data_IF_807424465147
#
_entry.id   IF_807424465147
#
_cell.length_a   1.000
_cell.length_b   1.000
_cell.length_c   1.000
_cell.angle_alpha   90.00
_cell.angle_beta   90.00
_cell.angle_gamma   90.00
#
_symmetry.space_group_name_H-M   'P 1'
#
loop_
_entity.id
_entity.type
_entity.pdbx_description
1 polymer ?
#
# COMPACT_ATOMS: atom_id res chain seq x y z
N UNK A 1 -4.90 -0.21 -15.73
CA UNK A 1 -5.20 1.02 -14.36
C UNK A 1 -5.26 1.17 -12.75
N UNK A 2 -6.10 0.41 -12.13
CA UNK A 2 -5.34 -0.27 -10.85
C UNK A 2 -5.00 -1.88 -11.75
N UNK A 3 -5.43 -1.89 -12.95
CA UNK A 3 -4.26 -3.31 -13.99
C UNK A 3 -2.90 -3.27 -13.60
N UNK A 4 -2.27 -2.16 -13.64
CA UNK A 4 -1.00 -2.17 -13.74
C UNK A 4 -0.43 -2.75 -12.52
N UNK A 5 -0.83 -1.85 -11.21
CA UNK A 5 -0.48 -2.41 -9.56
C UNK A 5 -1.17 -3.92 -9.52
N UNK A 6 -2.51 -3.86 -10.66
CA UNK A 6 -3.18 -5.32 -9.79
C UNK A 6 -2.40 -6.72 -10.91
N UNK A 7 -1.94 -6.29 -11.84
CA UNK A 7 -0.91 -7.08 -12.75
C UNK A 7 0.26 -7.94 -12.07
N UNK A 8 1.04 -6.18 -11.18
CA UNK A 8 2.11 -6.70 -10.32
C UNK A 8 2.05 -7.68 -9.32
N UNK A 9 0.72 -7.59 -8.93
CA UNK A 9 -0.08 -7.86 -7.54
C UNK A 9 -0.65 -9.71 -8.19
N UNK A 10 -0.90 -9.65 -9.24
CA UNK A 10 -1.59 -10.73 -9.73
C UNK A 10 -0.25 -11.50 -10.91
N UNK A 11 0.68 -11.19 -10.88
CA UNK A 11 1.59 -11.51 -11.56
C UNK A 11 2.56 -13.44 -11.74
N UNK A 12 1.92 -13.66 -9.85
CA UNK A 12 2.06 -14.67 -9.66
C UNK A 12 0.54 -15.98 -9.85
N UNK A 13 -0.27 -15.90 -10.93
CA UNK A 13 -1.30 -16.40 -11.54
C UNK A 13 -1.23 -16.29 -13.22
N UNK A 14 -1.41 -17.38 -13.65
CA UNK A 14 -1.40 -17.66 -14.95
C UNK A 14 -2.45 -16.45 -15.80
N UNK A 15 -1.92 -15.37 -16.34
CA UNK A 15 -2.91 -14.49 -17.51
C UNK A 15 -3.97 -15.08 -17.85
N UNK A 16 -4.90 -15.05 -17.49
CA UNK A 16 -6.03 -15.01 -18.47
C UNK A 16 -6.60 -14.21 -19.75
N UNK A 17 -6.76 -13.90 -19.97
CA UNK A 17 -6.95 -12.69 -21.80
C UNK A 17 -7.93 -11.36 -20.91
N UNK A 18 -7.10 -10.46 -21.19
CA UNK A 18 -7.38 -9.30 -20.06
C UNK A 18 -8.75 -8.94 -21.37
N UNK A 19 -10.01 -8.09 -20.77
CA UNK A 19 -10.83 -7.51 -21.20
C UNK A 19 -10.11 -6.02 -21.80
N UNK A 20 -9.81 -6.05 -23.38
CA UNK A 20 -9.23 -4.71 -23.83
C UNK A 20 -9.91 -2.96 -23.11
N UNK A 21 -9.14 -2.17 -23.18
CA UNK A 21 -9.27 -0.72 -23.33
C UNK A 21 -9.53 -0.18 -22.28
N UNK A 22 -10.31 0.40 -21.09
CA UNK A 22 -11.11 0.93 -20.39
C UNK A 22 -10.25 1.34 -19.14
N UNK A 23 -10.53 2.47 -18.76
CA UNK A 23 -10.34 3.20 -17.64
C UNK A 23 -10.61 2.45 -16.31
N UNK A 24 -9.36 1.23 -15.52
CA UNK A 24 -10.17 0.97 -14.10
C UNK A 24 -10.23 2.23 -13.31
N UNK A 25 -10.71 2.62 -12.33
CA UNK A 25 -11.03 3.47 -11.09
C UNK A 25 -9.84 3.84 -10.73
N UNK A 26 -9.73 5.68 -10.02
CA UNK A 26 -8.82 5.92 -9.63
C UNK A 26 -8.38 5.19 -7.96
N UNK A 27 -7.21 4.76 -8.21
CA UNK A 27 -6.87 3.56 -7.01
C UNK A 27 -6.00 4.48 -5.86
N UNK A 28 -6.32 4.63 -4.52
CA UNK A 28 -5.33 5.27 -3.50
C UNK A 28 -5.03 3.72 -2.68
N UNK A 29 -3.38 4.31 -2.91
CA UNK A 29 -2.48 3.26 -2.46
C UNK A 29 -2.45 3.72 -0.60
N UNK A 30 -2.93 2.47 0.41
CA UNK A 30 -2.38 2.92 1.95
C UNK A 30 -1.91 2.25 2.36
N UNK A 31 -1.14 2.49 3.37
CA UNK A 31 0.16 1.88 3.82
C UNK A 31 0.44 2.47 5.14
N UNK A 32 1.08 1.83 6.35
CA UNK A 32 2.05 2.59 7.18
C UNK A 32 2.97 3.53 6.73
N UNK A 33 3.79 4.04 7.45
CA UNK A 33 5.15 5.05 7.13
C UNK A 33 5.91 3.72 7.05
N UNK A 34 6.51 3.56 6.07
CA UNK A 34 7.46 2.68 5.67
C UNK A 34 6.95 1.17 4.91
N UNK A 35 6.22 1.35 4.80
CA UNK A 35 4.82 0.14 4.53
C UNK A 35 5.25 -0.61 2.55
N UNK A 36 6.50 0.24 2.21
CA UNK A 36 7.20 -0.04 0.44
C UNK A 36 6.12 0.78 -0.53
N UNK A 37 5.27 1.66 0.02
CA UNK A 37 4.37 1.51 -0.88
C UNK A 37 5.05 2.27 -2.09
N UNK A 38 6.33 3.24 -2.14
CA UNK A 38 7.23 3.93 -2.91
C UNK A 38 7.41 2.62 -4.58
N UNK A 39 8.02 1.50 -3.21
CA UNK A 39 8.48 0.22 -4.32
C UNK A 39 7.33 -0.61 -5.11
N UNK A 40 6.44 -0.17 -4.52
CA UNK A 40 4.69 -0.89 -5.22
C UNK A 40 4.57 0.04 -6.40
N UNK A 41 4.58 1.27 -6.40
CA UNK A 41 4.28 2.23 -7.41
C UNK A 41 4.89 2.00 -8.22
N UNK A 42 6.28 2.35 -7.76
CA UNK A 42 7.17 1.95 -8.67
C UNK A 42 7.49 0.65 -9.51
N UNK A 43 7.08 -0.77 -9.24
CA UNK A 43 6.47 -1.85 -9.69
C UNK A 43 5.67 -1.79 -10.71
N UNK A 44 4.12 -1.25 -10.58
CA UNK A 44 3.76 -0.36 -11.53
C UNK A 44 3.92 0.45 -12.28
N UNK A 45 5.03 1.71 -12.21
CA UNK A 45 5.06 2.64 -13.51
C UNK A 45 6.14 1.50 -14.56
N UNK A 46 6.86 0.25 -14.27
CA UNK A 46 7.94 -0.52 -14.74
C UNK A 46 6.82 -1.51 -15.74
N UNK A 47 5.88 -1.86 -15.00
CA UNK A 47 5.01 -2.62 -15.86
C UNK A 47 4.29 -2.03 -16.84
N UNK A 48 3.45 -0.70 -16.58
CA UNK A 48 3.21 0.13 -17.23
C UNK A 48 3.59 0.69 -18.83
N UNK A 49 5.07 0.79 -17.95
CA UNK A 49 5.82 1.18 -19.25
C UNK A 49 6.09 0.12 -20.02
N UNK A 50 6.54 -1.17 -19.69
CA UNK A 50 6.47 -2.36 -20.67
C UNK A 50 5.54 -2.60 -21.43
N UNK A 51 4.13 -1.72 -21.61
CA UNK A 51 3.05 -2.39 -22.36
C UNK A 51 3.36 -1.31 -23.31
N UNK A 52 3.91 -0.43 -23.46
CA UNK A 52 3.91 0.28 -25.10
C UNK A 52 2.30 0.97 -25.05
N UNK A 53 1.99 1.27 -24.33
CA UNK A 53 0.67 2.28 -24.00
C UNK A 53 0.99 3.58 -23.86
N UNK A 54 1.43 3.99 -23.74
CA UNK A 54 2.69 5.37 -23.33
C UNK A 54 3.51 5.31 -22.54
N UNK A 55 3.95 6.53 -22.44
CA UNK A 55 4.87 6.87 -21.05
C UNK A 55 4.03 7.12 -20.12
N UNK A 56 4.72 6.73 -18.16
CA UNK A 56 4.56 7.07 -17.18
C UNK A 56 4.68 8.26 -16.25
N UNK A 57 3.61 9.24 -16.24
CA UNK A 57 4.37 10.24 -15.20
C UNK A 57 4.24 9.61 -13.41
N UNK A 58 5.61 9.53 -13.03
CA UNK A 58 6.00 9.49 -11.65
C UNK A 58 6.00 10.69 -10.88
N UNK A 59 5.35 11.15 -9.90
CA UNK A 59 5.41 12.43 -9.13
C UNK A 59 5.50 12.12 -7.66
N UNK A 60 6.51 12.70 -6.91
CA UNK A 60 7.04 12.87 -6.03
C UNK A 60 7.55 13.97 -5.39
N UNK A 61 7.36 14.02 -3.64
CA UNK A 61 7.98 15.48 -3.35
C UNK A 61 9.70 15.71 -3.40
N UNK A 62 10.34 14.17 -3.47
CA UNK A 62 11.90 14.20 -3.50
C UNK A 62 12.72 13.88 -4.33
N UNK A 63 13.28 13.44 -4.71
CA UNK A 63 13.83 13.02 -5.75
C UNK A 63 14.57 11.36 -5.18
N UNK A 64 14.33 10.45 -5.58
CA UNK A 64 14.42 9.13 -5.58
C UNK A 64 15.89 8.41 -5.39
N UNK A 65 16.85 8.67 -3.98
CA UNK A 65 17.89 8.35 -3.87
C UNK A 65 18.45 7.31 -4.41
N UNK A 66 17.91 5.92 -4.69
CA UNK A 66 17.91 4.83 -5.31
C UNK A 66 16.52 4.68 -5.61
N UNK A 67 17.01 3.46 -7.03
CA UNK A 67 16.02 2.57 -7.93
C UNK A 67 15.11 1.93 -6.31
N UNK A 68 14.05 2.02 -6.54
CA UNK A 68 13.51 1.24 -5.45
C UNK A 68 13.45 -0.14 -5.60
N UNK A 69 13.56 -0.81 -6.65
CA UNK A 69 13.75 -2.26 -6.82
C UNK A 69 14.56 -2.84 -7.20
N UNK A 70 14.97 -3.95 -7.34
CA UNK A 70 15.98 -4.59 -8.15
C UNK A 70 15.64 -5.59 -8.71
N UNK A 71 14.13 -5.31 -10.10
CA UNK A 71 14.31 -6.24 -11.04
C UNK A 71 14.74 -6.66 -12.43
N UNK A 72 15.04 -7.49 -12.70
CA UNK A 72 15.05 -7.62 -14.28
C UNK A 72 13.70 -6.25 -14.99
N UNK A 73 12.80 -6.08 -15.11
CA UNK A 73 12.18 -5.37 -15.47
C UNK A 73 12.65 -3.63 -14.93
N UNK A 74 13.01 -3.61 -13.77
CA UNK A 74 14.02 -2.10 -13.34
C UNK A 74 15.61 -2.21 -14.14
N UNK A 75 16.14 -3.50 -14.40
CA UNK A 75 17.29 -3.44 -15.43
C UNK A 75 17.11 -2.82 -16.92
N UNK A 76 15.41 -3.23 -17.47
CA UNK A 76 15.09 -2.78 -18.72
C UNK A 76 15.28 -1.19 -18.91
N UNK A 77 16.45 -0.61 -19.12
CA UNK A 77 17.11 0.68 -19.67
C UNK A 77 15.44 1.02 -20.55
N UNK A 78 14.99 0.30 -21.07
CA UNK A 78 13.92 1.35 -21.83
C UNK A 78 12.75 1.11 -21.47
N UNK A 79 12.51 0.50 -20.61
CA UNK A 79 11.30 0.30 -19.43
C UNK A 79 11.46 1.77 -18.60
N UNK A 80 12.74 1.91 -18.27
CA UNK A 80 13.10 3.22 -17.48
C UNK A 80 12.79 4.57 -18.22
N UNK A 81 13.37 4.72 -19.56
CA UNK A 81 13.37 5.60 -20.34
C UNK A 81 11.99 5.94 -20.40
N UNK A 82 10.72 5.61 -20.24
CA UNK A 82 9.52 5.77 -20.45
C UNK A 82 8.76 6.25 -19.22
N UNK A 83 9.42 6.38 -18.63
CA UNK A 83 9.26 6.62 -17.16
C UNK A 83 9.63 8.22 -16.76
N UNK A 84 8.72 8.98 -16.82
CA UNK A 84 8.95 10.59 -16.60
C UNK A 84 8.84 10.51 -14.78
N UNK A 85 9.82 11.47 -14.26
CA UNK A 85 9.71 11.44 -12.92
C UNK A 85 9.75 13.12 -12.52
N UNK A 86 8.52 13.98 -12.05
CA UNK A 86 9.00 15.13 -11.37
C UNK A 86 8.99 15.26 -10.14
N UNK A 87 9.17 16.17 -9.65
CA UNK A 87 9.88 16.40 -7.94
C UNK A 87 8.27 18.00 -7.83
N UNK A 88 7.57 18.10 -7.86
CA UNK A 88 6.96 19.44 -7.22
C UNK A 88 7.08 19.31 -5.85
N UNK A 89 8.18 20.48 -5.00
CA UNK A 89 8.47 20.31 -4.00
C UNK A 89 7.70 20.65 -2.85
N UNK A 90 6.33 21.52 -3.42
CA UNK A 90 5.48 22.16 -2.54
C UNK A 90 3.94 21.81 -3.06
N UNK A 91 2.82 22.65 -2.44
CA UNK A 91 1.75 21.83 -3.08
C UNK A 91 1.43 23.16 -3.96
N UNK A 92 2.08 24.56 -3.67
CA UNK A 92 1.82 25.51 -5.49
C UNK A 92 2.91 24.82 -6.57
N UNK A 93 3.55 24.19 -6.22
CA UNK A 93 4.41 23.81 -8.05
C UNK A 93 3.30 22.19 -7.82
N UNK A 94 2.98 21.68 -7.13
CA UNK A 94 2.08 19.92 -7.64
C UNK A 94 0.74 21.00 -8.30
N UNK A 95 0.28 21.89 -7.74
CA UNK A 95 -0.69 22.44 -8.30
C UNK A 95 -0.54 22.68 -9.68
N UNK A 96 0.62 23.66 -10.08
CA UNK A 96 1.05 24.58 -11.47
C UNK A 96 0.99 23.00 -12.17
N UNK A 97 1.86 22.41 -11.83
CA UNK A 97 2.34 21.38 -12.86
C UNK A 97 1.16 20.29 -13.36
N UNK A 98 -0.04 20.21 -12.40
CA UNK A 98 -1.26 19.34 -12.98
C UNK A 98 -2.12 20.62 -13.43
N UNK A 99 -2.29 21.79 -13.35
CA UNK A 99 -2.63 22.93 -13.88
C UNK A 99 -2.67 22.86 -15.32
N UNK A 100 -1.17 23.31 -15.57
CA UNK A 100 -0.22 23.23 -16.78
C UNK A 100 -0.01 21.60 -17.74
N UNK A 101 -0.44 20.72 -17.13
CA UNK A 101 -0.46 19.58 -17.86
C UNK A 101 -1.08 19.80 -19.15
N UNK A 102 -1.83 20.40 -19.73
CA UNK A 102 -2.64 20.76 -20.50
C UNK A 102 -1.68 21.54 -21.83
N UNK A 103 -0.70 22.21 -21.29
CA UNK A 103 0.14 23.28 -21.52
C UNK A 103 0.89 22.31 -22.52
N UNK A 104 1.58 21.12 -21.91
CA UNK A 104 2.97 20.76 -22.40
C UNK A 104 2.63 19.69 -23.50
N UNK A 105 3.62 19.99 -24.57
CA UNK A 105 3.73 19.70 -26.11
C UNK A 105 4.05 18.03 -25.73
N UNK A 106 3.57 16.99 -25.88
CA UNK A 106 4.02 15.70 -26.05
C UNK A 106 3.30 14.35 -25.51
N UNK A 107 3.94 13.52 -25.85
CA UNK A 107 2.89 12.02 -25.96
C UNK A 107 1.90 12.32 -24.54
N UNK A 108 0.67 11.98 -24.11
CA UNK A 108 -0.29 11.83 -23.18
C UNK A 108 0.16 10.28 -22.37
N UNK A 109 0.83 10.33 -20.74
CA UNK A 109 1.08 9.40 -20.36
C UNK A 109 -0.14 8.58 -20.18
N UNK A 110 -0.15 7.09 -19.91
CA UNK A 110 -0.93 5.65 -19.76
C UNK A 110 -1.08 5.72 -18.43
N UNK A 111 -0.17 6.40 -17.62
CA UNK A 111 -0.30 6.16 -15.89
C UNK A 111 0.22 7.39 -15.30
N UNK A 112 -0.45 7.67 -14.25
CA UNK A 112 -0.30 9.04 -13.21
C UNK A 112 -0.13 8.49 -11.95
N UNK A 113 1.46 9.00 -11.28
CA UNK A 113 1.70 7.82 -10.09
C UNK A 113 2.07 9.41 -9.33
N UNK A 114 1.44 9.56 -7.69
CA UNK A 114 1.72 10.17 -6.83
C UNK A 114 2.08 9.41 -6.06
N UNK A 115 3.06 9.51 -5.22
CA UNK A 115 3.95 9.03 -3.99
C UNK A 115 4.03 10.02 -2.64
N UNK A 116 3.82 9.66 -2.16
CA UNK A 116 3.54 10.68 -0.70
C UNK A 116 2.64 11.79 -0.52
N UNK A 117 1.44 11.19 -0.81
CA UNK A 117 0.28 12.68 -0.55
C UNK A 117 0.64 13.33 0.74
N UNK A 118 0.63 12.56 1.79
CA UNK A 118 0.66 13.16 2.63
C UNK A 118 1.81 14.26 3.29
N UNK A 119 2.99 14.15 2.77
CA UNK A 119 3.56 15.53 2.55
C UNK A 119 3.14 16.65 1.77
N UNK A 120 2.11 16.39 1.12
CA UNK A 120 1.07 17.94 0.61
C UNK A 120 0.50 18.06 1.39
N UNK A 121 -0.01 17.15 2.60
CA UNK A 121 -1.28 16.95 2.71
C UNK A 121 -1.27 17.28 4.80
N UNK A 122 0.13 18.35 4.71
CA UNK A 122 0.62 18.09 6.27
C UNK A 122 -0.16 18.91 7.39
N UNK A 123 -0.79 18.80 8.30
CA UNK A 123 -1.36 19.25 9.72
C UNK A 123 -2.55 20.54 9.47
N UNK A 124 -1.70 21.47 8.64
CA UNK A 124 -2.48 22.64 8.67
C UNK A 124 -2.97 22.80 7.39
N UNK A 125 -2.82 22.13 6.04
CA UNK A 125 -3.70 21.92 5.32
C UNK A 125 -5.24 21.61 5.74
N UNK A 126 -6.30 22.40 5.23
CA UNK A 126 -7.73 22.21 5.44
C UNK A 126 -7.86 20.98 4.14
N UNK A 127 -9.20 20.49 4.68
CA UNK A 127 -9.82 19.59 4.09
C UNK A 127 -10.09 19.67 2.59
N UNK A 128 -10.33 21.24 2.56
CA UNK A 128 -10.93 22.37 0.95
C UNK A 128 -9.11 21.52 -0.02
N UNK A 129 -8.04 21.35 1.09
CA UNK A 129 -6.94 21.59 -0.22
C UNK A 129 -6.69 20.56 -0.55
N UNK A 130 -6.65 18.93 0.43
CA UNK A 130 -7.24 17.52 -0.06
C UNK A 130 -8.25 17.41 -1.28
N UNK A 131 -9.05 18.06 -1.47
CA UNK A 131 -10.56 17.90 -2.40
C UNK A 131 -10.00 18.48 -3.02
N UNK A 132 -8.86 19.50 -3.01
CA UNK A 132 -8.81 20.57 -4.46
C UNK A 132 -7.96 19.25 -5.34
N UNK A 133 -6.83 18.97 -4.73
CA UNK A 133 -5.33 18.20 -4.98
C UNK A 133 -6.22 16.72 -5.91
N UNK A 134 -7.11 16.31 -5.10
CA UNK A 134 -7.80 15.12 -5.51
C UNK A 134 -8.47 15.59 -6.51
N UNK A 135 -9.36 16.95 -6.43
CA UNK A 135 -9.98 16.69 -7.79
C UNK A 135 -9.08 16.81 -8.67
N UNK A 136 -8.07 17.46 -8.60
CA UNK A 136 -7.17 18.20 -10.08
C UNK A 136 -6.22 16.98 -10.32
N UNK A 137 -6.27 15.74 -9.68
CA UNK A 137 -5.66 14.71 -9.96
C UNK A 137 -6.55 14.16 -11.08
N UNK A 138 -7.55 13.49 -10.89
CA UNK A 138 -8.52 13.72 -11.50
C UNK A 138 -8.98 13.87 -13.08
N UNK A 139 -8.92 15.09 -12.59
CA UNK A 139 -9.03 15.91 -13.80
C UNK A 139 -8.02 15.80 -15.02
N UNK A 140 -6.78 16.07 -14.04
CA UNK A 140 -5.71 15.67 -15.16
C UNK A 140 -5.36 14.42 -15.78
N UNK A 141 -5.95 13.03 -15.10
CA UNK A 141 -5.78 11.60 -15.81
C UNK A 141 -6.88 11.60 -16.31
N UNK A 142 -8.01 12.62 -16.58
CA UNK A 142 -9.29 12.59 -17.55
C UNK A 142 -8.59 13.15 -18.52
N UNK A 143 -7.98 14.02 -18.72
CA UNK A 143 -7.65 14.79 -19.97
C UNK A 143 -6.55 14.28 -20.64
N UNK A 144 -5.36 13.63 -19.54
CA UNK A 144 -4.97 12.26 -20.46
C UNK A 144 -5.86 11.20 -21.31
N UNK A 145 -6.67 11.07 -20.66
CA UNK A 145 -7.33 9.77 -20.97
C UNK A 145 -7.91 10.26 -22.37
N UNK A 146 -8.75 11.72 -22.33
CA UNK A 146 -9.00 11.98 -23.38
C UNK A 146 -8.11 11.70 -24.82
N UNK A 147 -6.74 12.45 -24.24
CA UNK A 147 -5.75 12.56 -25.16
C UNK A 147 -5.48 10.74 -25.88
N UNK A 148 -5.63 10.39 -25.18
CA UNK A 148 -5.11 8.66 -25.78
C UNK A 148 -6.28 8.21 -26.81
N UNK A 149 -7.43 9.22 -26.95
CA UNK A 149 -8.33 8.66 -27.87
C UNK A 149 -9.11 7.11 -27.16
N UNK A 150 -10.09 6.54 -28.40
CA UNK A 150 -10.14 5.59 -27.89
C UNK A 150 -9.74 4.02 -28.04
N UNK A 151 -8.10 4.20 -27.73
CA UNK A 151 -7.67 3.52 -27.88
C UNK A 151 -6.57 3.07 -26.15
N UNK A 152 -7.18 3.54 -25.23
CA UNK A 152 -6.27 4.18 -24.19
C UNK A 152 -6.71 5.20 -23.23
N UNK A 153 -6.30 4.87 -22.00
CA UNK A 153 -7.05 5.50 -20.70
C UNK A 153 -5.96 5.88 -19.97
N UNK A 154 -5.79 7.16 -18.93
CA UNK A 154 -4.98 6.86 -18.13
C UNK A 154 -5.14 6.68 -17.20
N UNK A 155 -4.31 5.91 -16.48
CA UNK A 155 -4.37 5.16 -14.95
C UNK A 155 -4.49 6.00 -13.82
N UNK A 156 -4.69 6.66 -12.51
CA UNK A 156 -4.11 7.08 -11.56
C UNK A 156 -4.19 6.50 -10.43
N UNK A 157 -2.72 6.30 -9.74
CA UNK A 157 -2.52 5.81 -8.35
C UNK A 157 -2.19 6.95 -7.57
N UNK A 158 -2.43 7.07 -6.65
CA UNK A 158 -1.92 7.57 -5.27
C UNK A 158 -1.47 7.48 -4.11
N UNK A 159 -0.33 7.52 -3.69
CA UNK A 159 0.43 6.90 -2.16
C UNK A 159 -0.27 7.68 -1.43
N UNK A 160 -0.82 7.07 -0.31
CA UNK A 160 -0.85 8.10 0.90
C UNK A 160 -0.93 7.21 2.36
N UNK A 161 0.10 7.73 3.08
CA UNK A 161 0.95 7.20 4.58
C UNK A 161 -0.38 7.67 5.16
N UNK A 162 -1.25 5.90 5.82
CA UNK A 162 -1.85 5.99 7.05
C UNK A 162 -1.56 6.70 8.28
N UNK A 163 -2.08 7.24 9.01
CA UNK A 163 -1.83 7.67 10.43
C UNK A 163 -1.15 6.47 11.24
N UNK A 164 -1.10 6.45 12.49
CA UNK A 164 -0.40 5.24 13.03
C UNK A 164 -1.66 5.49 14.14
N UNK A 165 -1.91 4.04 14.85
CA UNK A 165 -3.19 3.89 15.61
C UNK A 165 -2.89 4.65 17.22
N UNK A 166 -3.97 5.87 17.09
CA UNK A 166 -3.47 6.25 18.32
C UNK A 166 -3.73 8.05 17.61
N UNK A 167 -3.29 8.19 16.45
CA UNK A 167 -3.38 9.66 16.23
C UNK A 167 -4.90 10.24 15.53
N UNK A 168 -5.25 11.24 15.87
CA UNK A 168 -7.49 11.38 15.15
C UNK A 168 -7.31 10.60 14.12
N UNK A 169 -8.31 11.03 14.36
CA UNK A 169 -9.19 10.71 12.35
C UNK A 169 -8.43 11.92 11.84
N UNK A 170 -7.84 11.12 10.57
CA UNK A 170 -7.83 12.06 9.69
C UNK A 170 -8.70 12.73 9.09
N UNK A 171 -9.15 13.64 8.98
CA UNK A 171 -10.10 14.02 8.21
C UNK A 171 -10.09 14.51 6.62
N UNK A 172 -8.55 14.55 6.17
CA UNK A 172 -8.58 13.99 4.72
C UNK A 172 -8.56 12.56 4.29
N UNK A 173 -8.79 11.28 4.97
CA UNK A 173 -8.49 10.24 5.13
C UNK A 173 -9.78 10.06 4.15
N UNK A 174 -10.93 9.62 5.08
CA UNK A 174 -12.26 9.84 4.29
C UNK A 174 -12.98 10.68 3.43
N UNK A 175 -12.66 11.98 3.22
CA UNK A 175 -12.46 12.75 1.50
C UNK A 175 -12.01 12.35 1.30
N UNK A 176 -10.77 11.60 0.91
CA UNK A 176 -9.99 11.37 -0.34
C UNK A 176 -10.76 9.58 -0.71
N UNK A 177 -10.62 8.68 0.24
CA UNK A 177 -11.71 7.34 -0.21
C UNK A 177 -12.97 7.91 -0.57
N UNK A 178 -13.48 9.09 -1.03
CA UNK A 178 -15.07 9.31 -1.95
C UNK A 178 -14.43 9.48 -3.01
N UNK A 179 -13.23 10.42 -3.65
CA UNK A 179 -12.12 10.22 -4.75
C UNK A 179 -11.89 9.03 -5.56
N UNK A 180 -11.46 8.29 -4.57
CA UNK A 180 -10.63 7.08 -4.91
C UNK A 180 -11.64 6.14 -4.51
N UNK A 181 -12.47 5.31 -5.35
CA UNK A 181 -13.60 4.20 -4.83
C UNK A 181 -12.66 3.12 -5.05
N UNK A 182 -11.47 2.45 -5.75
CA UNK A 182 -10.44 1.73 -5.57
C UNK A 182 -9.29 1.95 -4.19
N UNK A 183 -9.26 0.89 -3.41
CA UNK A 183 -8.37 0.93 -2.00
C UNK A 183 -7.49 -0.19 -1.99
N UNK A 184 -6.13 0.34 -2.48
CA UNK A 184 -5.27 -0.69 -2.09
C UNK A 184 -4.57 -0.49 -0.68
N UNK A 185 -4.74 -1.42 0.50
CA UNK A 185 -4.24 -1.52 1.81
C UNK A 185 -2.98 -2.53 1.90
N UNK A 186 -1.67 -1.81 2.54
CA UNK A 186 -0.07 -2.41 2.91
C UNK A 186 -0.21 -2.40 4.26
N UNK A 187 -0.35 -3.69 4.56
CA UNK A 187 -0.33 -4.09 5.96
C UNK A 187 0.86 -4.72 7.00
N UNK A 188 1.67 -4.56 8.01
CA UNK A 188 2.31 -5.75 8.07
C UNK A 188 1.80 -6.87 7.95
N UNK A 189 2.61 -8.24 7.86
CA UNK A 189 1.97 -9.54 8.18
C UNK A 189 1.77 -9.73 10.32
N UNK A 190 0.39 -10.08 10.23
CA UNK A 190 -0.02 -10.57 11.40
C UNK A 190 0.46 -11.47 12.15
N UNK A 191 1.01 -12.43 11.09
CA UNK A 191 1.09 -14.30 11.36
C UNK A 191 2.57 -14.17 11.46
N UNK A 192 3.65 -13.81 12.43
CA UNK A 192 4.20 -13.69 12.91
C UNK A 192 5.39 -14.25 12.69
N UNK A 193 5.43 -15.26 11.25
CA UNK A 193 6.54 -16.21 10.79
C UNK A 193 7.99 -15.86 11.17
N UNK A 194 8.12 -14.86 11.74
CA UNK A 194 9.56 -14.30 12.02
C UNK A 194 10.38 -13.68 10.58
N UNK A 195 9.59 -13.44 9.69
CA UNK A 195 10.08 -12.85 8.24
C UNK A 195 9.78 -11.19 8.45
N UNK A 196 10.62 -10.46 8.73
CA UNK A 196 10.67 -8.96 8.68
C UNK A 196 10.13 -8.13 7.39
N UNK A 197 10.18 -8.82 6.46
CA UNK A 197 9.91 -8.63 5.14
C UNK A 197 8.95 -8.47 4.56
N UNK A 198 7.97 -8.97 5.08
CA UNK A 198 6.38 -9.86 4.05
C UNK A 198 5.31 -8.56 4.76
N UNK A 199 4.96 -8.18 3.36
CA UNK A 199 3.51 -7.29 3.88
C UNK A 199 2.32 -7.77 2.79
N UNK A 200 1.28 -7.64 3.73
CA UNK A 200 -0.20 -7.99 3.14
C UNK A 200 -0.39 -7.12 2.04
N UNK A 201 -0.52 -7.39 1.06
CA UNK A 201 -1.39 -6.20 0.28
C UNK A 201 -2.52 -6.86 0.18
N UNK A 202 -3.64 -6.02 -0.02
CA UNK A 202 -5.53 -6.03 -0.14
C UNK A 202 -6.08 -5.15 -0.91
N UNK A 203 -6.92 -5.28 -1.98
CA UNK A 203 -7.37 -4.69 -2.68
C UNK A 203 -8.91 -4.93 -2.82
N UNK A 204 -9.51 -3.42 -2.67
CA UNK A 204 -10.96 -3.41 -2.65
C UNK A 204 -11.10 -2.48 -3.97
N UNK A 205 -12.01 -2.60 -4.42
CA UNK A 205 -13.09 -2.36 -5.81
C UNK A 205 -13.93 -2.26 -5.85
N UNK A 206 -14.80 -1.20 -4.98
CA UNK A 206 -16.25 -0.98 -4.89
C UNK A 206 -16.82 -2.67 -3.89
N UNK A 207 -18.33 -1.79 -3.37
CA UNK A 207 -18.68 -3.08 -2.44
C UNK A 207 -19.28 -4.21 -3.45
N UNK A 208 -19.42 -4.47 -4.32
CA UNK A 208 -19.79 -5.41 -5.26
C UNK A 208 -18.68 -7.01 -5.39
N UNK A 209 -17.41 -6.37 -5.57
CA UNK A 209 -15.74 -7.11 -5.69
C UNK A 209 -15.34 -7.55 -4.29
N UNK A 210 -14.73 -8.95 -4.26
CA UNK A 210 -14.12 -9.97 -3.27
C UNK A 210 -12.74 -9.19 -3.09
N UNK A 211 -13.07 -8.80 -2.12
CA UNK A 211 -11.67 -8.39 -1.00
C UNK A 211 -10.47 -9.34 -2.04
N UNK A 212 -9.32 -9.10 -2.92
CA UNK A 212 -8.26 -10.06 -3.11
C UNK A 212 -7.10 -9.17 -2.03
N UNK A 213 -6.15 -10.55 -2.08
CA UNK A 213 -5.11 -10.18 -1.30
C UNK A 213 -3.66 -11.22 -1.69
N UNK A 214 -2.72 -10.56 -1.34
CA UNK A 214 -1.75 -10.94 -1.58
C UNK A 214 -0.32 -10.99 -0.51
N UNK A 215 0.20 -11.62 -0.08
CA UNK A 215 1.81 -11.43 -0.01
C UNK A 215 2.72 -10.82 -0.80
N UNK A 216 3.36 -10.01 -0.02
CA UNK A 216 4.56 -8.74 -1.06
C UNK A 216 5.52 -9.11 0.06
N UNK A 217 6.53 -9.74 -0.28
CA UNK A 217 8.07 -9.80 0.28
C UNK A 217 9.39 -9.46 -0.60
N UNK A 218 9.78 -8.78 0.82
CA UNK A 218 11.39 -8.04 -0.24
C UNK A 218 12.46 -9.35 0.28
N UNK A 219 12.70 -9.96 -1.08
CA UNK A 219 14.29 -10.81 -0.89
C UNK A 219 15.63 -10.06 -0.55
N UNK A 220 16.19 -10.59 0.05
CA UNK A 220 18.01 -10.26 0.49
C UNK A 220 18.41 -9.39 -0.67
N UNK A 221 18.31 -10.00 -2.22
CA UNK A 221 19.09 -9.20 -3.42
C UNK A 221 18.28 -7.85 -3.89
N UNK A 222 16.86 -7.46 -2.68
CA UNK A 222 16.03 -6.48 -3.40
C UNK A 222 15.10 -6.33 -4.11
N UNK A 223 14.49 -7.89 -4.64
CA UNK A 223 13.77 -8.11 -5.40
C UNK A 223 12.49 -7.91 -4.68
N UNK A 224 11.18 -7.51 -5.22
CA UNK A 224 9.82 -7.97 -4.57
C UNK A 224 9.29 -8.78 -5.44
N UNK A 225 8.53 -9.82 -4.29
CA UNK A 225 8.27 -11.13 -4.88
C UNK A 225 6.55 -10.74 -4.51
N UNK A 226 5.61 -11.28 -4.98
CA UNK A 226 4.80 -11.19 -4.87
C UNK A 226 3.52 -12.75 -4.71
N UNK A 227 2.99 -12.91 -4.34
CA UNK A 227 2.37 -14.13 -3.91
C UNK A 227 0.83 -13.89 -3.95
N UNK A 228 0.23 -15.00 -4.14
CA UNK A 228 -1.58 -14.73 -4.10
C UNK A 228 -1.71 -15.24 -2.52
N UNK A 229 -2.31 -14.50 -1.72
CA UNK A 229 -2.81 -14.69 -0.45
C UNK A 229 -3.23 -16.22 -0.41
N UNK A 230 -2.76 -17.39 0.42
CA UNK A 230 -3.51 -18.30 0.41
C UNK A 230 -5.18 -17.95 1.07
N UNK A 231 -6.16 -19.15 0.08
CA UNK A 231 -7.38 -18.72 0.95
C UNK A 231 -7.88 -19.66 2.05
N UNK A 232 -7.62 -18.80 3.49
CA UNK A 232 -8.32 -19.41 4.67
C UNK A 232 -9.11 -20.28 4.39
N UNK A 233 -8.74 -21.30 4.72
CA UNK A 233 -9.50 -23.08 4.61
C UNK A 233 -10.60 -22.30 6.25
N UNK A 234 -11.67 -22.28 5.50
CA UNK A 234 -12.79 -21.68 7.09
C UNK A 234 -12.94 -22.67 7.73
N UNK A 235 -11.92 -22.31 8.87
CA UNK A 235 -12.69 -23.13 9.73
C UNK A 235 -13.58 -23.41 10.31
N UNK A 236 -14.31 -24.61 10.47
CA UNK A 236 -15.16 -25.28 10.50
C UNK A 236 -15.80 -24.69 11.99
N UNK A 237 -16.81 -24.13 11.70
CA UNK A 237 -17.43 -23.25 13.11
C UNK A 237 -17.68 -24.41 14.07
N UNK A 238 -17.17 -24.69 15.16
CA UNK A 238 -17.73 -25.61 16.06
C UNK A 238 -19.21 -25.54 16.48
N UNK A 239 -20.20 -25.85 15.56
CA UNK A 239 -21.70 -25.84 15.92
C UNK A 239 -22.20 -26.82 17.51
N UNK A 240 -22.31 -25.53 18.36
CA UNK A 240 -23.20 -25.87 19.33
C UNK A 240 -24.59 -26.72 18.91
N UNK A 241 -24.63 -28.06 19.33
CA UNK A 241 -25.81 -28.21 20.34
C UNK A 241 -25.42 -30.30 20.48
N UNK A 242 -24.97 -30.70 22.19
CA UNK A 242 -25.33 -31.57 22.42
C UNK A 242 -27.15 -32.14 22.20
N UNK A 243 -27.18 -33.32 22.68
CA UNK A 243 -27.46 -33.88 23.97
C UNK A 243 -27.07 -35.16 24.43
N UNK A 244 -27.05 -34.76 25.76
CA UNK A 244 -27.62 -35.65 26.58
C UNK A 244 -27.19 -37.53 26.53
N UNK A 245 -26.02 -38.12 27.22
CA UNK A 245 -26.71 -38.95 28.32
C UNK A 245 -25.40 -40.34 28.15
N UNK A 246 -25.10 -40.44 30.07
CA UNK A 246 -25.17 -41.75 30.42
C UNK A 246 -23.30 -41.77 30.86
N UNK A 247 -23.08 -41.33 32.51
CA UNK A 247 -22.32 -41.46 33.17
C UNK A 247 -21.12 -42.88 33.10
N UNK A 248 -20.04 -42.84 33.17
CA UNK A 248 -20.01 -43.42 34.68
C UNK A 248 -18.21 -43.26 34.39
N UNK A 249 -18.25 -42.84 35.52
CA UNK A 249 -16.63 -42.52 36.48
C UNK A 249 -15.56 -43.31 36.30
N UNK A 250 -13.98 -43.56 36.07
CA UNK A 250 -13.01 -44.04 36.21
C UNK A 250 -11.95 -43.28 36.39
N UNK A 251 -11.21 -43.60 37.70
CA UNK A 251 -10.01 -42.93 38.23
C UNK A 251 -8.90 -43.26 37.41
N UNK A 252 -8.25 -42.54 37.36
CA UNK A 252 -6.29 -42.90 36.84
C UNK A 252 -5.92 -42.07 36.89
N UNK A 253 -5.06 -41.92 38.52
CA UNK A 253 -3.88 -41.22 38.91
C UNK A 253 -2.63 -41.47 37.89
N UNK A 254 -2.05 -40.12 37.80
CA UNK A 254 0.04 -40.77 37.75
C UNK A 254 0.57 -39.37 37.99
N UNK A 255 1.27 -39.26 39.05
CA UNK A 255 2.07 -38.16 39.43
C UNK A 255 2.95 -37.21 38.75
N UNK A 256 3.12 -36.39 38.65
CA UNK A 256 4.79 -36.02 38.89
C UNK A 256 5.39 -36.03 37.62
N UNK A 257 6.29 -34.75 37.14
CA UNK A 257 7.29 -34.06 37.63
C UNK A 257 7.38 -32.86 37.08
N UNK A 258 8.01 -31.89 37.76
CA UNK A 258 9.05 -31.09 37.87
C UNK A 258 9.04 -29.87 36.87
N UNK A 259 9.31 -28.43 36.97
CA UNK A 259 9.84 -27.26 36.61
C UNK A 259 11.11 -27.12 36.24
N UNK A 260 11.77 -26.21 35.73
CA UNK A 260 11.95 -24.85 36.62
C UNK A 260 11.29 -23.77 35.93
N UNK A 261 10.73 -22.40 36.39
CA UNK A 261 10.90 -21.23 37.88
C UNK A 261 12.10 -20.56 37.31
N UNK A 262 10.77 -19.61 36.56
CA UNK A 262 11.99 -17.96 36.89
C UNK A 262 12.47 -17.51 38.17
N UNK A 263 13.56 -16.86 38.17
CA UNK A 263 13.74 -15.65 38.96
C UNK A 263 13.25 -14.58 39.46
N UNK A 264 12.71 -14.17 40.18
CA UNK A 264 12.39 -12.58 40.81
C UNK A 264 13.25 -12.40 42.23
N UNK A 265 14.27 -12.03 42.22
CA UNK A 265 15.02 -11.41 43.79
C UNK A 265 14.99 -9.68 42.99
N UNK A 266 14.58 -8.82 44.20
CA UNK A 266 14.25 -8.50 45.29
C UNK A 266 15.90 -7.50 45.71
N UNK A 267 14.99 -6.35 45.97
CA UNK A 267 15.65 -5.91 46.85
C UNK A 267 17.02 -5.47 47.29
N UNK A 268 17.31 -3.76 47.34
CA UNK A 268 18.26 -3.39 48.43
C UNK A 268 17.81 -1.72 48.45
N UNK A 269 16.82 -1.71 49.73
CA UNK A 269 16.98 -0.26 49.89
C UNK A 269 18.31 0.39 50.89
N UNK A 270 18.57 1.68 50.93
CA UNK A 270 19.59 2.49 51.91
C UNK A 270 19.29 4.13 51.96
N UNK A 271 18.24 4.50 52.83
CA UNK A 271 18.23 5.68 52.99
C UNK A 271 20.20 6.38 53.41
N UNK A 272 20.38 7.51 53.12
CA UNK A 272 19.83 8.99 54.31
C UNK A 272 20.97 9.85 53.52
N UNK A 273 20.88 10.86 53.86
CA UNK A 273 21.91 12.30 54.12
C UNK A 273 21.63 13.44 53.34
N UNK A 274 21.02 14.39 53.98
CA UNK A 274 21.53 15.99 53.87
C UNK A 274 22.38 16.59 53.68
N UNK A 275 23.30 17.49 52.68
CA UNK A 275 23.19 18.25 53.62
C UNK A 275 23.65 19.86 52.12
N UNK A 276 23.18 20.97 52.72
CA UNK A 276 22.99 22.50 52.41
C UNK A 276 24.25 23.65 52.20
N UNK A 277 24.31 24.04 51.50
CA UNK A 277 24.67 25.20 51.41
C UNK A 277 24.44 26.22 50.43
N UNK A 278 23.60 27.10 50.53
CA UNK A 278 24.04 28.94 50.35
C UNK A 278 24.76 29.06 48.89
#
# INVERSE_FOLDING_TARGET
MAEALRRVLNAGRAAGPGVDGAAGPPLLLLGAPRSAQTSLLFAAALEAAGEGRGPVLFLTRRPLQSLPLNTPAARDHWRLQKIRFQYPSSVPELLQLLASAHEAPGPAPSLLLLDGLEEYLAEDSGAQEAAYVAALLLDTAAYFSGRLGASGSCGLVVALETPKEGDGDAPHLTLLQRYFPAQCWLQPDALGLGQQHCLRASLESGQLSPRVEWSVTFLPNGEMAVTPWPPQASKPSPDKTSPSAGSQSSTLVCDNLSGPQFPLDSILTSETGADSKT
#
